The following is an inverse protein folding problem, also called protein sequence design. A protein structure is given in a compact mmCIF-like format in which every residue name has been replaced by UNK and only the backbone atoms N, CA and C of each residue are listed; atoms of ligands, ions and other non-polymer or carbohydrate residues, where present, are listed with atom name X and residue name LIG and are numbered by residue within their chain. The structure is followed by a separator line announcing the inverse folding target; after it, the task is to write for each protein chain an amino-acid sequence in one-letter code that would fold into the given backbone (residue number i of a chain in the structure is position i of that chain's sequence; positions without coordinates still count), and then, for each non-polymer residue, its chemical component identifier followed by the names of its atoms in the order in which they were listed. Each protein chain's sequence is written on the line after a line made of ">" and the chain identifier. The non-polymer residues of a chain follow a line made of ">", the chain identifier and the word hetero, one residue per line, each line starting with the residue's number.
data_IF_162677992181
#
_entry.id   IF_162677992181
#
_cell.length_a   1.000
_cell.length_b   1.000
_cell.length_c   1.000
_cell.angle_alpha   90.00
_cell.angle_beta   90.00
_cell.angle_gamma   90.00
#
_symmetry.space_group_name_H-M   'P 1'
#
loop_
_entity.id
_entity.type
_entity.pdbx_description
1 polymer ?
#
# COMPACT_ATOMS: atom_id res chain seq x y z
N UNK A 1 32.10 14.85 -5.31
CA UNK A 1 31.64 13.74 -5.73
C UNK A 1 30.00 13.77 -5.70
N UNK A 2 29.56 14.83 -6.31
CA UNK A 2 27.87 14.89 -6.28
C UNK A 2 27.26 13.43 -7.25
N UNK A 3 27.36 12.52 -6.93
CA UNK A 3 27.00 11.65 -8.04
C UNK A 3 25.66 11.39 -8.36
N UNK A 4 25.32 11.59 -9.92
CA UNK A 4 23.98 11.47 -10.20
C UNK A 4 23.38 10.92 -9.95
N UNK A 5 22.37 11.33 -8.80
CA UNK A 5 21.01 10.42 -8.06
C UNK A 5 19.97 10.22 -9.10
N UNK A 6 20.10 9.20 -9.87
CA UNK A 6 19.35 8.90 -11.00
C UNK A 6 17.63 9.28 -10.35
N UNK A 7 17.11 10.55 -10.80
CA UNK A 7 15.73 11.03 -10.37
C UNK A 7 14.47 10.24 -11.12
N UNK A 8 14.77 9.33 -11.83
CA UNK A 8 13.81 8.71 -12.69
C UNK A 8 13.22 7.58 -11.44
N UNK A 9 14.28 7.10 -10.40
CA UNK A 9 14.03 5.77 -10.18
C UNK A 9 12.88 5.74 -8.55
N UNK A 10 13.14 7.35 -8.23
CA UNK A 10 12.49 7.33 -6.87
C UNK A 10 10.98 7.39 -7.06
N UNK A 11 10.07 7.75 -8.11
CA UNK A 11 8.97 7.79 -8.13
C UNK A 11 8.42 6.43 -8.19
N UNK A 12 8.80 5.57 -9.05
CA UNK A 12 8.51 4.05 -9.08
C UNK A 12 8.11 3.39 -7.73
N UNK A 13 9.46 4.18 -6.86
CA UNK A 13 9.35 3.24 -5.15
C UNK A 13 8.44 3.84 -4.70
N UNK A 14 8.20 4.97 -5.02
CA UNK A 14 7.03 5.86 -4.09
C UNK A 14 5.84 5.33 -4.76
N UNK A 15 5.50 4.84 -5.80
CA UNK A 15 4.13 4.72 -6.22
C UNK A 15 3.75 2.95 -6.02
N UNK A 16 4.71 2.36 -5.80
CA UNK A 16 4.78 0.88 -5.00
C UNK A 16 3.95 0.55 -3.99
N UNK A 17 3.48 -0.91 -4.19
CA UNK A 17 2.53 -1.41 -2.59
C UNK A 17 3.94 -1.92 -1.19
N UNK A 18 3.64 -0.88 -0.68
CA UNK A 18 5.10 -0.68 0.25
C UNK A 18 5.12 -2.33 1.21
N UNK A 19 4.53 -3.25 0.88
CA UNK A 19 3.86 -4.01 1.11
C UNK A 19 4.87 -5.69 0.33
N UNK A 20 4.31 -5.60 -0.65
CA UNK A 20 4.70 -6.45 -1.88
C UNK A 20 5.91 -6.18 -2.66
N UNK A 21 6.07 -4.55 -2.93
CA UNK A 21 7.25 -4.15 -3.64
C UNK A 21 6.79 -4.46 -5.08
N UNK A 22 5.85 -4.84 -5.51
CA UNK A 22 5.08 -5.74 -6.77
C UNK A 22 4.17 -5.04 -7.63
N UNK A 23 3.20 -4.83 -7.12
CA UNK A 23 1.95 -4.09 -7.30
C UNK A 23 2.07 -2.75 -7.12
N UNK A 24 1.38 -1.98 -8.35
CA UNK A 24 1.72 -0.26 -7.52
C UNK A 24 0.15 0.16 -6.24
N UNK A 25 0.18 1.16 -5.77
CA UNK A 25 -0.72 1.28 -4.61
C UNK A 25 -2.44 1.48 -5.39
N UNK A 26 -2.80 0.72 -5.35
CA UNK A 26 -4.26 0.61 -5.69
C UNK A 26 -5.74 0.44 -4.80
N UNK A 27 -5.23 0.54 -3.22
CA UNK A 27 -6.43 0.93 -2.16
C UNK A 27 -5.89 1.26 -0.83
N UNK A 28 -7.36 2.05 0.01
CA UNK A 28 -7.30 2.76 0.86
C UNK A 28 -7.52 1.79 2.36
N UNK A 29 -7.16 1.97 3.49
CA UNK A 29 -7.70 2.29 4.44
C UNK A 29 -8.12 2.65 5.58
N UNK A 30 -9.72 2.75 5.62
CA UNK A 30 -10.48 4.23 5.94
C UNK A 30 -10.10 4.37 7.16
N UNK A 31 -9.68 3.54 8.01
CA UNK A 31 -9.29 3.69 9.50
C UNK A 31 -8.08 4.64 10.17
N UNK A 32 -7.22 4.59 8.90
CA UNK A 32 -6.21 4.72 9.36
C UNK A 32 -5.33 5.37 8.13
N UNK A 33 -6.11 5.37 6.80
CA UNK A 33 -5.46 6.35 5.69
C UNK A 33 -4.20 6.07 4.97
N UNK A 34 -3.54 4.43 5.47
CA UNK A 34 -2.43 4.19 4.69
C UNK A 34 -2.89 3.48 3.33
N UNK A 35 -1.84 3.77 2.30
CA UNK A 35 -2.09 2.68 1.09
C UNK A 35 -1.15 1.97 0.83
N UNK A 36 -2.27 0.75 0.26
CA UNK A 36 -1.42 -0.24 0.03
C UNK A 36 -2.10 -1.09 -1.49
N UNK A 37 -1.59 -2.28 -1.76
CA UNK A 37 -1.90 -2.70 -3.24
C UNK A 37 -3.43 -3.53 -2.95
N UNK A 38 -4.42 -3.62 -3.21
CA UNK A 38 -6.18 -4.45 -3.35
C UNK A 38 -5.97 -5.63 -2.88
N UNK A 39 -4.89 -6.52 -3.82
CA UNK A 39 -4.33 -7.69 -3.39
C UNK A 39 -3.60 -8.23 -2.15
N UNK A 40 -2.17 -6.69 -1.38
CA UNK A 40 -2.19 -7.34 0.07
C UNK A 40 -3.22 -6.94 1.03
N UNK A 41 -4.28 -6.69 0.54
CA UNK A 41 -5.32 -5.99 1.97
C UNK A 41 -6.59 -7.20 1.77
N UNK A 42 -6.56 -7.73 0.37
CA UNK A 42 -7.68 -9.00 0.79
C UNK A 42 -6.75 -9.71 0.69
N UNK A 43 -5.87 -10.21 0.60
CA UNK A 43 -4.95 -11.80 1.48
C UNK A 43 -5.23 -11.43 2.78
N UNK A 44 -4.76 -10.57 3.21
CA UNK A 44 -4.53 -10.06 4.65
C UNK A 44 -6.02 -10.69 5.30
N UNK A 45 -7.02 -9.71 4.53
CA UNK A 45 -8.34 -9.58 5.10
C UNK A 45 -8.88 -11.54 5.24
N UNK A 46 -8.57 -12.29 4.03
CA UNK A 46 -9.32 -13.56 3.89
C UNK A 46 -8.16 -14.62 4.48
N UNK A 47 -6.61 -13.96 5.20
CA UNK A 47 -6.00 -15.02 6.12
C UNK A 47 -6.31 -14.49 7.76
N UNK A 48 -6.98 -13.79 8.19
CA UNK A 48 -7.71 -13.18 8.87
C UNK A 48 -6.81 -12.61 9.93
N UNK A 49 -5.50 -12.04 8.91
CA UNK A 49 -4.71 -10.78 9.15
C UNK A 49 -4.93 -9.63 9.45
N UNK A 50 -6.18 -9.18 9.73
CA UNK A 50 -7.10 -7.80 9.67
C UNK A 50 -6.20 -6.59 10.02
N UNK A 51 -5.27 -6.81 9.73
CA UNK A 51 -4.11 -5.42 10.97
C UNK A 51 -3.69 -5.22 9.85
N UNK A 52 -3.58 -3.30 9.69
CA UNK A 52 -2.81 -2.69 8.75
C UNK A 52 -1.08 -2.97 9.07
N UNK A 53 -0.83 -3.33 7.84
CA UNK A 53 1.08 -3.63 7.36
C UNK A 53 1.67 -2.47 8.22
N UNK A 54 1.13 -1.17 8.71
CA UNK A 54 2.16 0.00 8.42
C UNK A 54 2.07 0.54 9.99
N UNK A 55 0.52 0.45 10.71
CA UNK A 55 0.59 0.85 12.12
C UNK A 55 -0.08 0.05 12.78
N UNK A 56 -0.70 -1.37 12.45
CA UNK A 56 -0.99 -2.45 13.29
C UNK A 56 -2.70 -2.31 13.51
N UNK A 57 -3.10 -0.91 13.22
CA UNK A 57 -4.85 -0.56 12.79
C UNK A 57 -5.63 -1.96 12.84
N UNK A 58 -6.74 -1.98 13.43
CA UNK A 58 -7.60 -3.32 12.86
C UNK A 58 -8.53 -2.64 11.76
N UNK A 59 -8.83 -3.75 10.55
CA UNK A 59 -9.81 -3.21 9.61
C UNK A 59 -10.24 -4.47 9.35
N UNK A 60 -11.90 -3.74 8.92
CA UNK A 60 -12.78 -4.96 8.38
C UNK A 60 -13.37 -5.01 7.15
N UNK A 61 -14.42 -5.98 6.94
CA UNK A 61 -14.71 -5.73 5.17
C UNK A 61 -15.03 -4.54 4.31
N UNK A 62 -15.56 -3.90 5.36
CA UNK A 62 -15.49 -2.48 4.64
C UNK A 62 -14.17 -1.54 5.05
N UNK A 63 -13.59 -1.37 5.57
CA UNK A 63 -12.66 -0.66 6.16
C UNK A 63 -11.29 -0.61 4.74
N UNK A 64 -11.59 -0.99 3.75
CA UNK A 64 -10.50 -0.86 2.80
C UNK A 64 -11.30 -0.90 0.79
N UNK A 65 -10.98 0.18 0.61
CA UNK A 65 -11.47 0.34 -0.62
C UNK A 65 -10.44 0.86 -1.74
N UNK A 66 -10.70 0.18 -3.10
CA UNK A 66 -9.93 0.63 -4.34
C UNK A 66 -10.48 2.54 -4.44
N UNK A 67 -8.84 2.96 -5.06
CA UNK A 67 -8.19 4.32 -5.07
C UNK A 67 -7.56 4.11 -6.25
N UNK A 68 -8.15 4.95 -7.38
CA UNK A 68 -7.09 5.58 -8.89
C UNK A 68 -6.36 6.70 -8.46
N UNK A 69 -5.12 6.34 -8.48
CA UNK A 69 -4.01 7.64 -8.57
C UNK A 69 -3.61 8.25 -9.83
N UNK A 70 -4.06 9.28 -9.71
CA UNK A 70 -3.50 10.03 -11.34
C UNK A 70 -2.46 10.56 -11.46
#
# INVERSE_FOLDING_TARGET
>A
MVGNFSFNNILSEQLACPTCKTHKKDAILTKCFHVFCLNCLKTRYETRNRKCPKCNATFGANDYHRIYLT
#
